data_IF_489455495114
#
_entry.id   IF_489455495114
#
_cell.length_a   1.000
_cell.length_b   1.000
_cell.length_c   1.000
_cell.angle_alpha   90.00
_cell.angle_beta   90.00
_cell.angle_gamma   90.00
#
_symmetry.space_group_name_H-M   'P 1'
#
loop_
_entity.id
_entity.type
_entity.pdbx_description
1 polymer ?
#
# COMPACT_ATOMS: atom_id res chain seq x y z
N UNK A 1 -3.97 -16.42 8.77
CA UNK A 1 -4.16 -15.65 8.82
C UNK A 1 -3.83 -14.40 9.69
N UNK A 2 -4.10 -12.81 9.67
CA UNK A 2 -3.19 -12.19 9.99
C UNK A 2 -3.88 -11.89 11.17
N UNK A 3 -3.19 -11.29 12.35
CA UNK A 3 -3.49 -10.51 13.72
C UNK A 3 -2.72 -9.91 13.77
N UNK A 4 -3.00 -8.64 14.45
CA UNK A 4 -2.34 -7.82 15.59
C UNK A 4 -1.52 -8.68 16.77
N UNK A 5 -0.53 -7.51 17.10
CA UNK A 5 0.92 -8.15 18.07
C UNK A 5 -0.19 -8.29 19.18
N UNK A 6 -1.41 -7.73 19.77
CA UNK A 6 -1.58 -7.05 21.13
C UNK A 6 -3.17 -8.30 21.08
N UNK A 7 -3.57 -8.63 20.14
CA UNK A 7 -4.86 -9.70 20.52
C UNK A 7 -4.33 -11.09 20.93
N UNK A 8 -5.24 -11.30 21.66
CA UNK A 8 -5.32 -12.52 22.73
C UNK A 8 -6.46 -13.31 22.48
N UNK A 9 -6.52 -14.77 22.12
CA UNK A 9 -7.78 -15.92 21.61
C UNK A 9 -8.20 -16.28 23.00
N UNK A 10 -8.99 -16.44 23.45
CA UNK A 10 -9.86 -17.09 24.41
C UNK A 10 -10.29 -18.62 24.11
N UNK A 11 -10.73 -18.53 22.94
CA UNK A 11 -11.31 -20.33 22.15
C UNK A 11 -10.46 -20.18 20.99
N UNK A 12 -11.00 -21.42 20.50
CA UNK A 12 -10.76 -21.92 18.95
C UNK A 12 -11.68 -20.63 17.74
N UNK A 13 -10.78 -19.38 17.09
CA UNK A 13 -11.51 -18.87 16.45
C UNK A 13 -12.12 -19.59 15.26
N UNK A 14 -11.45 -21.07 15.09
CA UNK A 14 -11.30 -21.62 13.54
C UNK A 14 -13.24 -22.50 13.00
N UNK A 15 -13.69 -22.36 14.24
CA UNK A 15 -15.12 -22.76 13.95
C UNK A 15 -16.28 -21.83 13.50
N UNK A 16 -15.88 -20.75 13.72
CA UNK A 16 -16.97 -19.42 13.34
C UNK A 16 -15.95 -19.12 11.42
N UNK A 17 -15.30 -19.44 10.82
CA UNK A 17 -14.69 -19.22 9.78
C UNK A 17 -15.28 -20.05 8.92
N UNK A 18 -16.86 -19.68 8.22
CA UNK A 18 -17.61 -20.65 7.75
C UNK A 18 -17.27 -20.20 6.03
N UNK A 19 -17.19 -21.17 5.15
CA UNK A 19 -17.93 -20.87 3.61
C UNK A 19 -16.01 -20.90 3.04
N UNK A 20 -16.39 -20.66 1.87
CA UNK A 20 -15.27 -20.34 0.94
C UNK A 20 -15.17 -18.35 0.89
N UNK A 21 -14.30 -17.91 1.67
CA UNK A 21 -14.34 -16.37 1.30
C UNK A 21 -12.89 -15.76 1.59
N UNK A 22 -12.52 -14.95 0.86
CA UNK A 22 -11.14 -14.36 0.76
C UNK A 22 -10.62 -13.85 1.89
N UNK A 23 -11.64 -13.24 2.18
CA UNK A 23 -10.82 -12.16 3.47
C UNK A 23 -12.39 -12.69 5.23
N UNK A 24 -12.18 -12.52 6.35
CA UNK A 24 -13.36 -12.15 7.24
C UNK A 24 -12.61 -11.01 8.21
N UNK A 25 -13.53 -10.15 8.06
CA UNK A 25 -13.91 -8.95 9.15
C UNK A 25 -14.35 -9.09 10.53
N UNK A 26 -13.92 -8.57 11.58
CA UNK A 26 -14.74 -8.35 12.96
C UNK A 26 -15.53 -7.61 12.55
N UNK A 27 -17.09 -7.73 12.87
CA UNK A 27 -17.94 -6.14 13.27
C UNK A 27 -17.41 -5.71 14.37
N UNK A 28 -17.26 -4.30 13.83
CA UNK A 28 -16.90 -3.41 15.72
C UNK A 28 -17.70 -2.38 15.67
N UNK A 29 -19.11 -2.75 14.75
CA UNK A 29 -20.37 -1.82 15.07
C UNK A 29 -20.32 -0.29 14.10
N UNK A 30 -18.84 -0.45 13.45
CA UNK A 30 -18.60 0.76 12.52
C UNK A 30 -19.67 0.29 10.72
N UNK A 31 -20.21 1.29 11.07
CA UNK A 31 -20.92 1.36 9.45
C UNK A 31 -19.45 1.97 8.42
N UNK A 32 -18.77 1.38 7.92
CA UNK A 32 -17.93 2.32 7.31
C UNK A 32 -18.85 2.57 5.89
N UNK A 33 -19.06 3.95 5.79
CA UNK A 33 -18.89 4.40 4.40
C UNK A 33 -17.45 4.19 3.09
N UNK A 34 -17.60 3.53 2.44
CA UNK A 34 -16.11 2.99 1.61
C UNK A 34 -16.66 4.32 0.37
N UNK A 35 -15.51 5.31 0.44
CA UNK A 35 -15.05 6.11 -0.51
C UNK A 35 -14.31 5.18 -1.49
N UNK A 36 -14.10 4.74 -2.85
CA UNK A 36 -13.28 4.09 -4.00
C UNK A 36 -12.50 5.25 -3.59
N UNK A 37 -11.39 5.68 -3.63
CA UNK A 37 -10.07 6.38 -4.58
C UNK A 37 -10.13 6.07 -5.71
N UNK A 38 -9.58 7.37 -6.70
CA UNK A 38 -10.02 6.88 -8.18
C UNK A 38 -8.38 6.37 -8.84
N UNK A 39 -8.21 5.13 -9.45
CA UNK A 39 -7.36 4.43 -9.70
C UNK A 39 -6.54 5.22 -10.57
N UNK A 40 -6.72 6.76 -11.48
CA UNK A 40 -5.62 7.48 -11.95
C UNK A 40 -4.62 7.69 -11.42
N UNK A 41 -5.24 8.26 -9.67
CA UNK A 41 -4.78 9.12 -9.07
C UNK A 41 -4.47 7.56 -8.17
N UNK A 42 -4.61 6.75 -7.55
CA UNK A 42 -4.05 5.78 -6.50
C UNK A 42 -3.96 4.23 -7.40
N UNK A 43 -3.15 4.49 -8.31
CA UNK A 43 -2.57 2.92 -9.19
C UNK A 43 -2.02 1.73 -7.89
N UNK A 44 -2.20 0.85 -8.17
CA UNK A 44 -1.51 -0.24 -7.35
C UNK A 44 -0.21 -0.06 -8.24
N UNK A 45 0.74 -0.80 -7.85
CA UNK A 45 2.64 -0.77 -8.40
C UNK A 45 2.65 -1.58 -9.59
N UNK A 46 1.48 -2.99 -9.38
CA UNK A 46 1.45 -3.72 -10.64
C UNK A 46 0.75 -3.01 -11.35
N UNK A 47 -0.23 -2.41 -11.80
CA UNK A 47 -0.78 -1.34 -12.99
C UNK A 47 0.26 -0.22 -13.65
N UNK A 48 0.66 0.42 -12.73
CA UNK A 48 1.96 1.66 -12.82
C UNK A 48 3.23 0.74 -13.21
N UNK A 49 3.46 0.26 -12.98
CA UNK A 49 5.63 -0.56 -13.31
C UNK A 49 5.43 -1.75 -14.54
N UNK A 50 4.08 -2.16 -14.60
CA UNK A 50 3.76 -3.15 -15.69
C UNK A 50 3.30 -2.65 -17.32
N UNK A 51 2.19 -1.63 -16.89
CA UNK A 51 1.21 -1.45 -17.92
C UNK A 51 1.77 0.60 -18.21
N UNK A 52 2.59 0.35 -19.21
CA UNK A 52 3.06 1.51 -20.17
C UNK A 52 2.06 2.47 -20.58
N UNK A 53 1.49 1.36 -21.33
CA UNK A 53 0.27 2.43 -22.24
C UNK A 53 -0.83 3.02 -21.06
N UNK A 54 -1.30 2.41 -20.34
CA UNK A 54 -2.15 2.90 -19.52
C UNK A 54 -1.26 4.66 -18.18
N UNK A 55 0.22 3.93 -18.09
CA UNK A 55 0.45 4.99 -17.52
C UNK A 55 0.98 6.68 -18.40
N UNK A 56 1.12 6.27 -19.36
CA UNK A 56 1.03 7.41 -20.31
C UNK A 56 -0.70 8.09 -20.56
N UNK A 57 -1.54 7.45 -20.64
CA UNK A 57 -2.65 7.72 -20.86
C UNK A 57 -3.50 8.34 -19.44
N UNK A 58 -2.62 8.38 -18.22
CA UNK A 58 -3.20 8.93 -16.87
C UNK A 58 -1.81 9.88 -16.64
N UNK A 59 -0.83 10.02 -17.48
CA UNK A 59 0.10 11.03 -16.72
C UNK A 59 0.18 12.20 -16.57
N UNK A 60 0.39 12.96 -15.19
CA UNK A 60 -0.34 13.67 -14.55
C UNK A 60 -1.31 13.99 -13.57
N UNK A 61 -2.17 12.17 -13.09
CA UNK A 61 -2.90 12.19 -12.44
C UNK A 61 -2.71 11.47 -11.13
N UNK A 62 -1.34 11.08 -11.14
CA UNK A 62 -0.80 10.42 -10.01
C UNK A 62 -0.43 11.17 -8.89
N UNK A 63 -1.44 10.59 -7.94
CA UNK A 63 -0.89 11.08 -6.48
C UNK A 63 -0.36 9.99 -5.40
N UNK A 64 -0.36 9.11 -5.55
CA UNK A 64 -0.06 8.10 -4.88
C UNK A 64 0.19 6.82 -4.85
N UNK A 65 1.46 6.21 -5.60
CA UNK A 65 1.78 4.42 -6.23
C UNK A 65 2.26 3.91 -4.99
N UNK A 66 1.87 2.92 -5.28
CA UNK A 66 2.46 1.76 -4.30
C UNK A 66 3.73 1.06 -5.25
N UNK A 67 4.53 0.72 -3.98
CA UNK A 67 5.53 -0.13 -4.50
C UNK A 67 5.19 -1.28 -3.99
N UNK A 68 4.45 -2.05 -4.29
CA UNK A 68 4.09 -3.17 -4.14
C UNK A 68 4.30 -4.54 -5.58
N UNK A 69 4.34 -5.55 -5.41
CA UNK A 69 4.59 -7.02 -6.32
C UNK A 69 6.11 -6.81 -6.22
N UNK A 70 6.89 -5.99 -4.84
CA UNK A 70 8.73 -6.15 -4.91
C UNK A 70 8.49 -6.80 -3.19
N UNK A 71 9.89 -7.63 -3.24
CA UNK A 71 10.31 -8.01 -2.01
C UNK A 71 11.99 -7.37 -1.51
N UNK A 72 11.83 -7.15 -0.62
CA UNK A 72 13.18 -6.65 -0.23
C UNK A 72 13.41 -5.03 0.01
N UNK A 73 13.89 -4.56 1.30
CA UNK A 73 14.00 -2.89 1.30
C UNK A 73 14.83 -2.67 -0.20
N UNK A 74 16.14 -3.16 -0.19
CA UNK A 74 16.71 -2.47 -1.68
C UNK A 74 16.52 -2.54 -2.79
N UNK A 75 15.92 -3.37 -2.97
CA UNK A 75 14.75 -3.54 -4.06
C UNK A 75 13.45 -2.69 -4.41
N UNK A 76 13.27 -2.21 -3.45
CA UNK A 76 12.38 -0.86 -3.31
C UNK A 76 12.11 0.18 -3.49
N UNK A 77 13.94 0.39 -2.99
CA UNK A 77 14.44 1.67 -3.11
C UNK A 77 15.12 2.20 -4.36
N UNK A 78 15.80 0.98 -4.88
CA UNK A 78 17.01 0.64 -6.30
C UNK A 78 15.05 1.03 -7.37
N UNK A 79 13.94 0.82 -6.99
CA UNK A 79 12.48 0.50 -8.19
C UNK A 79 12.19 2.27 -8.30
N UNK A 80 12.07 2.76 -6.98
CA UNK A 80 12.14 4.30 -7.07
C UNK A 80 13.00 5.36 -7.95
N UNK A 81 14.19 4.82 -7.38
CA UNK A 81 15.54 5.78 -7.82
C UNK A 81 15.24 5.39 -9.45
N UNK A 82 15.36 4.45 -9.33
CA UNK A 82 15.54 4.03 -11.54
C UNK A 82 14.08 4.24 -12.23
N UNK A 83 12.90 4.75 -11.32
CA UNK A 83 11.49 5.08 -12.18
C UNK A 83 11.78 7.18 -12.24
N UNK A 84 12.85 7.36 -11.11
CA UNK A 84 12.62 9.16 -11.03
C UNK A 84 11.51 9.54 -9.84
N UNK A 85 10.88 8.80 -8.64
CA UNK A 85 10.16 8.36 -8.03
C UNK A 85 10.57 8.45 -6.32
N UNK A 86 12.29 8.69 -6.30
CA UNK A 86 12.75 9.06 -5.29
C UNK A 86 12.69 10.46 -5.11
N UNK A 87 12.05 11.08 -4.00
CA UNK A 87 11.91 12.33 -3.63
C UNK A 87 12.71 12.57 -2.32
N UNK A 88 12.60 11.75 -1.92
CA UNK A 88 13.57 11.70 -0.46
C UNK A 88 14.80 12.81 -0.69
N UNK A 89 15.92 12.50 -1.72
CA UNK A 89 17.05 13.56 -1.64
C UNK A 89 16.86 15.07 -2.06
N UNK A 90 15.79 15.16 -2.63
CA UNK A 90 15.09 16.45 -3.05
C UNK A 90 14.55 17.61 -1.73
N UNK A 91 14.14 16.37 -1.01
CA UNK A 91 13.45 17.34 -0.12
C UNK A 91 13.69 17.16 1.71
N UNK A 92 15.41 16.06 1.62
CA UNK A 92 15.46 15.73 2.33
C UNK A 92 16.13 16.79 3.74
N UNK A 93 16.45 18.08 3.15
CA UNK A 93 16.69 19.28 4.34
C UNK A 93 15.18 20.08 4.76
N UNK A 94 14.18 19.48 4.00
CA UNK A 94 12.88 19.53 4.71
C UNK A 94 12.03 19.01 5.60
N UNK A 95 12.91 17.83 5.84
CA UNK A 95 12.50 17.18 6.77
C UNK A 95 12.63 16.99 8.16
N UNK A 96 12.28 16.93 9.42
CA UNK A 96 12.63 17.08 10.34
C UNK A 96 13.47 15.59 10.84
N UNK A 97 13.78 14.75 9.92
CA UNK A 97 14.68 13.98 9.71
C UNK A 97 16.11 13.94 9.55
N UNK A 98 16.11 14.68 8.55
CA UNK A 98 17.42 14.93 7.32
C UNK A 98 18.27 15.79 8.46
N UNK A 99 18.25 16.92 9.38
CA UNK A 99 18.80 17.31 10.23
C UNK A 99 19.34 16.35 11.54
N UNK A 100 19.16 14.92 11.60
CA UNK A 100 19.98 13.86 12.50
C UNK A 100 21.01 13.39 12.08
N UNK A 101 22.13 14.48 12.25
CA UNK A 101 23.50 14.03 12.56
C UNK A 101 23.66 13.29 13.43
#
# INVERSE_FOLDING_TARGET
MYNDVDMVWLQDPFKYLEGRHDAYFMDDMTAVDLYLLPQAAFPTGGLYFKNKTWVKDTKGKHVIIHNNYIVGFEKKIKRFRDYGLWLVDDHALESPLGNLE
#
